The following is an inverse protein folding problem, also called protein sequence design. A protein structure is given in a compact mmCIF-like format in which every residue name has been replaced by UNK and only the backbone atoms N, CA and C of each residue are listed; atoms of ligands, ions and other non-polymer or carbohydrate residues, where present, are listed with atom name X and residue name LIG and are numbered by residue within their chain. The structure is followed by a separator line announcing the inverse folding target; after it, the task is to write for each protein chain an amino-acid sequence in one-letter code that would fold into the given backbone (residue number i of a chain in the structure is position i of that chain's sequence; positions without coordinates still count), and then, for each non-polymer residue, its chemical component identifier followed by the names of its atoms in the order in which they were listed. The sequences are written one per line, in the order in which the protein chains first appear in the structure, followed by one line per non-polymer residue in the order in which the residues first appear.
data_IF_469715160704
#
_entry.id   IF_469715160704
#
_cell.length_a   1.000
_cell.length_b   1.000
_cell.length_c   1.000
_cell.angle_alpha   90.00
_cell.angle_beta   90.00
_cell.angle_gamma   90.00
#
_symmetry.space_group_name_H-M   'P 1'
#
loop_
_entity.id
_entity.type
_entity.pdbx_description
1 polymer ?
#
# COMPACT_ATOMS: atom_id res chain seq x y z
N UNK A 1 -33.20 -14.88 13.94
CA UNK A 1 -31.93 -14.64 14.35
C UNK A 1 -30.77 -14.22 12.88
N UNK A 2 -30.45 -13.06 12.40
CA UNK A 2 -30.38 -13.27 11.09
C UNK A 2 -28.67 -12.54 11.05
N UNK A 3 -28.00 -13.46 10.51
CA UNK A 3 -26.44 -13.45 10.54
C UNK A 3 -26.00 -12.20 9.37
N UNK A 4 -25.84 -11.50 10.14
CA UNK A 4 -25.24 -10.06 9.14
C UNK A 4 -23.32 -10.89 8.50
N UNK A 5 -23.84 -11.70 6.87
CA UNK A 5 -23.16 -11.54 6.45
C UNK A 5 -22.48 -10.46 5.74
N UNK A 6 -21.51 -9.65 6.56
CA UNK A 6 -20.49 -8.53 6.24
C UNK A 6 -19.53 -9.19 4.83
N UNK A 7 -20.06 -9.03 3.49
CA UNK A 7 -19.92 -9.38 2.00
C UNK A 7 -18.49 -7.93 2.30
N UNK A 8 -17.33 -8.64 2.40
CA UNK A 8 -16.30 -8.09 2.32
C UNK A 8 -16.14 -7.56 0.56
N UNK A 9 -16.70 -7.02 -0.24
CA UNK A 9 -16.80 -6.31 -1.32
C UNK A 9 -15.69 -5.78 -1.37
N UNK A 10 -13.98 -5.88 -2.46
CA UNK A 10 -13.16 -5.35 -2.18
C UNK A 10 -13.62 -4.04 -2.97
N UNK A 11 -13.83 -2.84 -2.47
CA UNK A 11 -14.00 -1.23 -3.07
C UNK A 11 -13.28 -1.44 -4.65
N UNK A 12 -12.16 -2.30 -5.07
CA UNK A 12 -11.53 -1.68 -5.97
C UNK A 12 -12.28 -3.07 -6.83
N UNK A 13 -13.59 -2.50 -7.40
CA UNK A 13 -14.13 -3.18 -8.69
C UNK A 13 -13.50 -2.43 -10.11
N UNK A 14 -13.96 -3.13 -11.04
CA UNK A 14 -13.22 -2.32 -11.93
C UNK A 14 -14.21 -1.44 -12.26
N UNK A 15 -14.98 -1.45 -12.22
CA UNK A 15 -16.44 -0.62 -12.60
C UNK A 15 -16.39 0.70 -11.33
N UNK A 16 -15.35 1.12 -10.22
CA UNK A 16 -15.14 2.08 -9.51
C UNK A 16 -14.76 3.29 -10.11
N UNK A 17 -14.31 3.41 -11.14
CA UNK A 17 -14.22 5.04 -11.69
C UNK A 17 -15.47 5.38 -12.92
N UNK A 18 -16.16 4.26 -13.57
CA UNK A 18 -16.76 4.44 -14.44
C UNK A 18 -17.74 5.90 -14.90
N UNK A 19 -17.85 6.78 -13.73
CA UNK A 19 -18.53 7.97 -14.04
C UNK A 19 -16.72 9.05 -14.02
N UNK A 20 -15.90 8.58 -14.34
CA UNK A 20 -14.82 9.11 -14.11
C UNK A 20 -14.69 9.62 -15.89
N UNK A 21 -13.98 10.53 -16.38
CA UNK A 21 -13.42 10.66 -17.72
C UNK A 21 -11.53 10.30 -17.92
N UNK A 22 -11.38 9.71 -18.80
CA UNK A 22 -9.59 9.56 -19.63
C UNK A 22 -9.13 10.91 -19.25
N UNK A 23 -8.10 11.11 -19.27
CA UNK A 23 -7.13 11.65 -19.11
C UNK A 23 -6.79 12.84 -20.47
N UNK A 24 -7.36 11.63 -21.52
CA UNK A 24 -7.32 12.75 -22.77
C UNK A 24 -8.43 12.70 -23.80
N UNK A 25 -9.68 12.17 -23.11
CA UNK A 25 -11.06 12.32 -22.82
C UNK A 25 -11.33 11.05 -23.84
N UNK A 26 -10.89 10.22 -24.80
CA UNK A 26 -11.20 8.85 -25.01
C UNK A 26 -12.14 8.26 -24.06
N UNK A 27 -13.17 7.87 -24.95
CA UNK A 27 -14.36 6.81 -24.10
C UNK A 27 -14.08 5.51 -23.95
N UNK A 28 -14.13 4.88 -22.28
CA UNK A 28 -13.75 3.59 -22.86
C UNK A 28 -14.26 2.47 -23.53
N UNK A 29 -14.44 1.08 -23.81
CA UNK A 29 -14.84 0.06 -24.62
C UNK A 29 -15.73 -0.09 -23.91
N UNK A 30 -16.83 -0.97 -24.17
CA UNK A 30 -17.50 -1.88 -23.16
C UNK A 30 -16.82 -2.84 -22.67
N UNK A 31 -15.40 -3.68 -23.40
CA UNK A 31 -14.19 -4.25 -22.35
C UNK A 31 -13.52 -3.17 -21.60
N UNK A 32 -13.42 -2.20 -21.51
CA UNK A 32 -12.30 -1.48 -20.78
C UNK A 32 -12.92 -0.61 -19.73
N UNK A 33 -12.28 -0.45 -18.74
CA UNK A 33 -12.54 -0.10 -17.58
C UNK A 33 -11.24 1.56 -17.42
N UNK A 34 -11.78 2.18 -16.20
CA UNK A 34 -11.14 3.27 -16.01
C UNK A 34 -10.10 3.14 -14.60
N UNK A 35 -8.80 3.38 -15.18
CA UNK A 35 -7.89 2.87 -13.64
C UNK A 35 -6.84 4.27 -13.57
N UNK A 36 -6.67 4.83 -12.26
CA UNK A 36 -6.24 5.99 -11.80
C UNK A 36 -4.42 5.76 -12.34
N UNK A 37 -3.94 6.62 -12.82
CA UNK A 37 -2.52 7.06 -12.32
C UNK A 37 -1.81 8.15 -12.59
N UNK A 38 -1.05 8.11 -11.75
CA UNK A 38 -0.01 9.62 -11.09
C UNK A 38 0.58 10.25 -11.85
N UNK A 39 0.03 11.76 -12.32
CA UNK A 39 0.56 12.65 -12.46
C UNK A 39 2.09 12.91 -12.11
N UNK A 40 3.17 12.60 -11.86
CA UNK A 40 4.34 11.99 -11.73
C UNK A 40 5.41 14.03 -11.37
N UNK A 41 5.34 14.51 -12.71
CA UNK A 41 5.67 15.67 -12.64
C UNK A 41 5.16 17.06 -14.08
N UNK A 42 5.65 18.17 -14.00
CA UNK A 42 4.93 19.06 -14.79
C UNK A 42 4.99 19.16 -16.57
N UNK A 43 5.86 17.47 -16.84
CA UNK A 43 6.17 17.38 -18.14
C UNK A 43 4.84 16.31 -18.47
N UNK A 44 4.59 15.51 -17.76
CA UNK A 44 3.00 14.84 -17.71
C UNK A 44 2.38 15.74 -17.91
N UNK A 45 2.04 17.12 -17.04
CA UNK A 45 1.12 17.59 -17.08
C UNK A 45 1.06 18.94 -18.13
N UNK A 46 1.62 19.19 -18.65
CA UNK A 46 1.82 19.97 -20.08
C UNK A 46 1.82 19.24 -21.40
N UNK A 47 1.70 17.74 -21.11
CA UNK A 47 1.25 16.68 -22.50
C UNK A 47 0.42 17.22 -23.38
N UNK A 48 -0.16 17.65 -24.12
CA UNK A 48 -0.59 18.24 -25.17
C UNK A 48 -1.79 16.91 -25.43
N UNK A 49 -1.98 15.39 -25.12
CA UNK A 49 -2.64 14.48 -24.94
C UNK A 49 -3.56 14.59 -23.55
N UNK A 50 -2.64 15.64 -22.70
CA UNK A 50 -3.78 15.54 -21.44
C UNK A 50 -4.48 16.48 -21.28
N UNK A 51 -5.47 15.93 -21.43
CA UNK A 51 -6.73 16.96 -20.89
C UNK A 51 -6.50 17.42 -19.06
N UNK A 52 -6.40 18.51 -18.85
CA UNK A 52 -6.36 18.81 -17.61
C UNK A 52 -7.86 18.78 -16.45
N UNK A 53 -8.72 19.21 -17.55
CA UNK A 53 -10.10 19.07 -16.95
C UNK A 53 -10.40 17.80 -16.14
N UNK A 54 -10.08 16.79 -16.57
CA UNK A 54 -10.54 15.43 -16.23
C UNK A 54 -9.37 14.98 -15.07
N UNK A 55 -8.32 15.77 -14.90
CA UNK A 55 -7.61 15.10 -13.75
C UNK A 55 -8.57 15.40 -12.21
N UNK A 56 -7.87 14.38 -11.29
CA UNK A 56 -8.59 14.63 -10.16
C UNK A 56 -7.13 14.55 -9.15
N UNK A 57 -7.90 15.28 -7.98
CA UNK A 57 -6.81 15.24 -6.84
C UNK A 57 -7.11 14.24 -6.20
N UNK A 58 -6.65 13.08 -5.64
CA UNK A 58 -6.72 12.28 -4.55
C UNK A 58 -5.56 12.36 -3.20
N UNK A 59 -6.67 12.75 -2.03
CA UNK A 59 -6.31 12.72 -0.75
C UNK A 59 -5.43 11.23 -0.31
N UNK A 60 -4.09 11.22 -0.35
CA UNK A 60 -3.46 9.96 0.47
C UNK A 60 -2.29 10.43 0.99
N UNK A 61 -2.68 9.97 2.19
CA UNK A 61 -1.99 10.02 3.26
C UNK A 61 -1.99 11.66 3.74
N UNK A 62 -2.87 12.13 3.91
CA UNK A 62 -2.63 13.39 3.97
C UNK A 62 -2.66 14.26 2.74
N UNK A 63 -1.94 13.85 1.78
CA UNK A 63 -1.56 14.64 0.69
C UNK A 63 -1.88 14.50 -0.68
N UNK A 64 -2.16 15.50 -1.50
CA UNK A 64 -2.46 15.90 -2.34
C UNK A 64 -1.99 15.12 -3.58
N UNK A 65 -2.15 14.10 -3.89
CA UNK A 65 -1.73 13.57 -5.34
C UNK A 65 -2.69 13.89 -6.38
N UNK A 66 -2.10 14.61 -8.09
CA UNK A 66 -3.03 14.64 -8.77
C UNK A 66 -2.67 13.05 -9.75
N UNK A 67 -4.16 12.61 -9.73
CA UNK A 67 -4.37 11.63 -10.95
C UNK A 67 -4.96 11.78 -11.98
N UNK A 68 -4.37 10.93 -12.98
CA UNK A 68 -5.17 11.02 -14.43
C UNK A 68 -6.33 9.74 -14.55
N UNK A 69 -6.74 9.42 -15.62
CA UNK A 69 -7.20 8.23 -15.39
C UNK A 69 -7.05 7.51 -17.05
N UNK A 70 -6.59 6.32 -17.11
CA UNK A 70 -6.51 5.59 -18.39
C UNK A 70 -7.44 4.55 -18.40
N UNK A 71 -8.28 4.27 -20.12
CA UNK A 71 -8.98 3.27 -20.49
C UNK A 71 -7.76 2.19 -20.26
N UNK A 72 -8.11 0.69 -19.58
CA UNK A 72 -7.36 -0.27 -19.66
C UNK A 72 -8.83 -1.93 -19.64
N UNK A 73 -8.27 -2.87 -20.70
CA UNK A 73 -9.13 -4.32 -21.06
C UNK A 73 -9.11 -4.40 -18.89
N UNK A 74 -10.46 -5.03 -18.97
CA UNK A 74 -10.86 -5.08 -17.35
C UNK A 74 -10.19 -6.33 -16.87
N UNK A 75 -9.18 -7.55 -17.62
CA UNK A 75 -8.50 -8.37 -17.50
C UNK A 75 -6.94 -7.99 -16.77
N UNK A 76 -6.87 -6.50 -17.23
CA UNK A 76 -5.49 -5.97 -16.93
C UNK A 76 -5.43 -4.75 -15.85
N UNK A 77 -6.79 -4.77 -14.71
CA UNK A 77 -7.31 -3.75 -14.27
C UNK A 77 -6.47 -4.21 -13.05
N UNK A 78 -6.35 -5.26 -12.36
CA UNK A 78 -5.13 -5.70 -11.24
C UNK A 78 -4.19 -4.99 -11.13
N UNK A 79 -3.11 -5.32 -13.03
CA UNK A 79 -1.92 -5.08 -12.82
C UNK A 79 -1.73 -3.90 -13.07
N UNK A 80 -2.80 -2.75 -14.07
CA UNK A 80 -2.55 -1.49 -13.88
C UNK A 80 -2.58 -0.52 -12.46
N UNK A 81 -3.86 -1.54 -11.83
CA UNK A 81 -4.09 -0.42 -10.35
C UNK A 81 -2.52 -0.95 -9.49
N UNK A 82 -2.29 -2.25 -9.52
CA UNK A 82 -0.94 -2.49 -9.22
C UNK A 82 0.87 -1.09 -9.22
N UNK A 83 0.20 -0.90 -10.92
CA UNK A 83 1.31 0.10 -11.06
C UNK A 83 0.90 1.35 -10.57
N UNK A 84 -0.35 1.97 -10.46
CA UNK A 84 -0.82 3.17 -10.15
C UNK A 84 -0.44 3.20 -8.34
N UNK A 85 -0.56 2.16 -7.41
CA UNK A 85 0.06 1.83 -6.18
C UNK A 85 1.49 2.20 -5.97
N UNK A 86 2.29 1.52 -7.04
CA UNK A 86 3.65 1.62 -6.95
C UNK A 86 4.12 2.71 -7.28
N UNK A 87 3.57 3.70 -8.45
CA UNK A 87 3.86 4.97 -8.65
C UNK A 87 3.41 6.07 -7.67
N UNK A 88 2.41 5.58 -7.43
CA UNK A 88 1.61 6.83 -5.81
C UNK A 88 2.84 6.51 -4.69
N UNK A 89 3.35 5.96 -4.16
CA UNK A 89 4.57 5.05 -3.55
C UNK A 89 5.83 5.83 -3.71
N UNK A 90 6.41 6.69 -4.85
CA UNK A 90 7.35 6.99 -5.47
C UNK A 90 7.08 7.80 -5.83
N UNK A 91 5.43 8.53 -6.08
CA UNK A 91 5.20 10.02 -5.86
C UNK A 91 5.62 10.59 -4.38
N UNK A 92 5.37 9.85 -3.60
CA UNK A 92 4.80 10.22 -1.84
C UNK A 92 6.41 10.30 -1.17
N UNK A 93 7.14 8.91 -1.42
CA UNK A 93 8.46 8.79 -1.24
C UNK A 93 9.66 10.68 -1.65
N UNK A 94 8.91 10.94 -3.03
CA UNK A 94 10.02 11.99 -3.51
C UNK A 94 9.01 13.25 -2.92
N UNK A 95 8.05 13.59 -2.69
CA UNK A 95 7.52 14.47 -2.19
C UNK A 95 7.01 14.99 -0.39
N UNK A 96 8.05 14.02 0.10
CA UNK A 96 7.75 13.66 1.82
C UNK A 96 8.58 14.50 2.50
N UNK A 97 9.42 15.29 2.19
CA UNK A 97 10.58 15.68 3.09
C UNK A 97 10.15 17.07 3.42
N UNK A 98 9.00 17.18 3.96
CA UNK A 98 8.32 18.27 5.11
C UNK A 98 8.54 17.76 5.98
N UNK A 99 8.98 18.72 7.06
CA UNK A 99 8.95 18.84 9.20
C UNK A 99 7.63 18.35 9.39
N UNK A 100 7.62 17.08 9.99
CA UNK A 100 6.70 16.48 11.39
C UNK A 100 5.89 15.19 10.75
N UNK A 101 5.56 14.82 9.94
CA UNK A 101 3.99 14.02 9.86
C UNK A 101 4.88 12.77 9.62
N UNK A 102 5.90 12.03 9.38
CA UNK A 102 6.03 10.61 8.78
C UNK A 102 6.87 10.37 9.57
N UNK A 103 7.04 9.28 10.98
CA UNK A 103 7.49 8.87 11.09
C UNK A 103 8.83 7.61 10.27
N UNK A 104 9.77 8.01 10.22
CA UNK A 104 10.48 6.92 9.24
C UNK A 104 10.48 5.48 9.77
N UNK A 105 10.41 4.16 9.22
CA UNK A 105 10.48 3.35 9.87
C UNK A 105 11.63 2.96 10.22
N UNK A 106 12.78 3.56 10.18
CA UNK A 106 13.90 3.34 11.02
C UNK A 106 13.75 4.15 12.20
N UNK A 107 13.05 5.25 12.31
CA UNK A 107 12.86 5.90 13.68
C UNK A 107 11.30 5.09 14.31
N UNK A 108 10.73 4.22 13.20
CA UNK A 108 9.66 3.31 14.09
C UNK A 108 10.45 2.07 15.04
N UNK A 109 11.08 1.42 13.88
CA UNK A 109 12.07 0.72 15.00
C UNK A 109 12.96 0.84 15.64
N UNK A 110 13.76 1.93 15.64
CA UNK A 110 14.65 2.25 17.03
C UNK A 110 13.66 3.01 18.15
N UNK A 111 12.44 3.62 17.96
CA UNK A 111 11.68 3.95 19.08
C UNK A 111 10.79 2.57 19.22
N UNK A 112 10.41 1.61 18.15
CA UNK A 112 10.08 0.15 19.70
C UNK A 112 11.11 -0.51 20.15
N UNK A 113 12.31 -0.31 20.46
CA UNK A 113 13.47 -0.75 21.21
C UNK A 113 13.35 0.69 22.57
N UNK A 114 12.24 1.40 22.26
CA UNK A 114 12.08 2.07 24.04
C UNK A 114 11.12 2.25 24.42
N UNK A 115 10.34 2.21 25.23
CA UNK A 115 8.92 1.96 26.17
C UNK A 115 8.51 3.86 26.22
N UNK A 116 8.82 4.64 25.22
CA UNK A 116 8.51 6.30 25.44
C UNK A 116 7.43 6.00 24.27
N UNK A 117 6.02 6.97 24.64
CA UNK A 117 4.98 6.41 24.03
C UNK A 117 5.00 7.85 22.66
N UNK A 118 5.65 8.30 22.11
CA UNK A 118 5.22 8.96 20.98
C UNK A 118 4.09 9.09 20.37
N UNK A 119 3.37 9.65 19.89
CA UNK A 119 1.98 10.34 19.56
C UNK A 119 2.34 10.41 17.56
N UNK A 120 1.70 9.32 17.42
CA UNK A 120 1.35 8.80 16.25
C UNK A 120 -0.61 9.25 16.13
N UNK A 121 -1.17 10.34 15.39
CA UNK A 121 -2.74 10.56 15.39
C UNK A 121 -3.08 9.26 15.24
N UNK A 122 -3.44 8.14 15.55
CA UNK A 122 -4.03 6.69 14.80
C UNK A 122 -5.84 7.17 14.36
N UNK A 123 -6.11 8.29 15.20
CA UNK A 123 -7.70 8.44 15.40
C UNK A 123 -7.98 8.98 13.57
N UNK A 124 -7.05 9.80 12.95
CA UNK A 124 -7.45 10.11 11.57
C UNK A 124 -8.06 8.65 11.30
N UNK A 125 -9.15 8.55 10.81
CA UNK A 125 -9.66 7.55 9.73
C UNK A 125 -9.06 7.55 8.89
N UNK A 126 -8.36 6.32 8.54
CA UNK A 126 -8.00 6.75 6.91
C UNK A 126 -9.39 5.97 5.86
N UNK A 127 -9.24 6.32 5.00
CA UNK A 127 -10.63 6.55 3.66
C UNK A 127 -10.28 4.89 3.04
N UNK A 128 -11.45 4.33 2.99
CA UNK A 128 -11.37 3.16 2.36
C UNK A 128 -10.47 2.46 1.57
N UNK A 129 -10.00 3.69 0.77
CA UNK A 129 -8.62 3.93 -0.43
C UNK A 129 -7.46 3.36 0.45
N UNK A 130 -7.25 4.23 0.90
CA UNK A 130 -6.23 4.30 1.88
C UNK A 130 -5.76 3.24 2.59
N UNK A 131 -6.70 2.35 3.10
CA UNK A 131 -6.22 1.47 3.67
C UNK A 131 -5.90 -0.28 3.08
N UNK A 132 -6.65 -0.22 1.70
CA UNK A 132 -6.72 -1.15 0.84
C UNK A 132 -5.01 -1.02 0.32
N UNK A 133 -4.68 0.39 -0.25
CA UNK A 133 -3.35 0.67 -0.99
C UNK A 133 -2.61 0.66 0.06
N UNK A 134 -2.58 0.29 1.28
CA UNK A 134 -1.73 -0.03 2.73
C UNK A 134 -1.49 -1.54 2.44
N UNK A 135 -2.81 -2.22 2.08
CA UNK A 135 -2.95 -3.87 2.85
C UNK A 135 -2.06 -4.35 1.50
N UNK A 136 -2.25 -3.52 0.19
CA UNK A 136 -2.25 -4.12 -0.80
C UNK A 136 0.11 -4.15 -1.21
N UNK A 137 0.00 -2.61 -0.40
CA UNK A 137 1.76 -3.18 -0.62
C UNK A 137 2.63 -3.64 0.47
N UNK A 138 1.86 -3.63 1.27
CA UNK A 138 1.94 -4.58 2.54
C UNK A 138 1.68 -5.99 2.06
N UNK A 139 1.44 -6.85 1.42
CA UNK A 139 1.51 -7.86 0.41
C UNK A 139 2.35 -8.08 -0.12
N UNK A 140 2.59 -7.12 -0.97
CA UNK A 140 3.88 -7.21 -2.06
C UNK A 140 5.11 -6.97 -1.18
N UNK A 141 5.30 -6.27 -0.17
CA UNK A 141 6.35 -6.10 0.66
C UNK A 141 6.49 -7.97 1.40
N UNK A 142 5.59 -8.56 1.81
CA UNK A 142 5.54 -9.54 2.40
C UNK A 142 5.59 -10.63 1.58
N UNK A 143 5.05 -11.05 0.21
CA UNK A 143 5.69 -11.80 -0.62
C UNK A 143 6.90 -11.82 -1.58
N UNK A 144 7.98 -10.73 -1.68
CA UNK A 144 8.72 -10.58 -1.72
C UNK A 144 9.59 -10.87 -0.56
N UNK A 145 9.46 -10.74 0.64
CA UNK A 145 10.54 -11.23 1.72
C UNK A 145 10.34 -12.65 1.86
N UNK A 146 8.73 -13.46 1.58
CA UNK A 146 8.51 -14.65 1.07
C UNK A 146 9.66 -15.14 0.04
N UNK A 147 10.10 -14.86 -0.57
CA UNK A 147 10.32 -15.48 -1.87
C UNK A 147 12.15 -15.25 -1.74
N UNK A 148 12.45 -14.38 -0.99
CA UNK A 148 13.83 -14.13 -0.51
C UNK A 148 13.91 -15.35 0.75
N UNK A 149 13.73 -15.30 1.80
CA UNK A 149 12.90 -16.24 2.82
C UNK A 149 11.79 -16.71 3.15
N UNK A 150 11.14 -17.96 2.83
CA UNK A 150 10.19 -18.11 2.87
C UNK A 150 9.86 -18.07 4.57
N UNK A 151 10.75 -18.61 5.41
CA UNK A 151 10.32 -18.45 6.93
C UNK A 151 10.00 -16.70 7.58
N UNK A 152 11.11 -16.39 7.23
CA UNK A 152 10.84 -14.62 6.86
C UNK A 152 9.28 -14.00 7.11
N UNK A 153 8.67 -14.80 5.72
CA UNK A 153 7.56 -14.18 4.64
C UNK A 153 6.45 -14.72 5.62
N UNK A 154 6.53 -16.43 6.00
CA UNK A 154 5.60 -16.56 7.18
C UNK A 154 5.40 -15.74 8.14
N UNK A 155 6.30 -15.63 8.88
CA UNK A 155 6.33 -14.58 9.80
C UNK A 155 5.63 -13.52 10.16
N UNK A 156 6.11 -12.87 9.25
CA UNK A 156 5.52 -11.14 8.44
C UNK A 156 3.81 -11.89 7.94
N UNK A 157 3.49 -12.98 7.65
CA UNK A 157 2.03 -13.06 7.06
C UNK A 157 1.28 -13.31 8.81
N UNK A 158 1.53 -13.55 9.62
CA UNK A 158 0.95 -14.14 10.66
C UNK A 158 0.89 -12.56 11.51
N UNK A 159 1.83 -12.07 11.23
CA UNK A 159 1.78 -10.68 12.03
C UNK A 159 0.85 -9.82 11.42
N UNK A 160 0.63 -9.88 9.96
CA UNK A 160 0.02 -9.14 9.25
C UNK A 160 -1.69 -9.39 9.32
N UNK A 161 -1.90 -10.84 9.60
CA UNK A 161 -3.42 -11.32 9.48
C UNK A 161 -3.78 -10.92 10.69
N UNK A 162 -3.08 -11.19 11.97
CA UNK A 162 -3.50 -10.55 13.29
C UNK A 162 -2.28 -9.56 14.27
N UNK A 163 -2.31 -8.47 14.21
CA UNK A 163 -1.42 -7.15 14.91
C UNK A 163 -1.38 -7.67 15.94
N UNK A 164 -2.25 -8.27 16.98
CA UNK A 164 -1.62 -8.23 18.29
C UNK A 164 -1.13 -9.52 19.05
N UNK A 165 -0.83 -10.56 18.07
CA UNK A 165 -0.49 -12.25 17.77
C UNK A 165 1.23 -11.79 18.60
N UNK A 166 1.52 -12.34 19.33
CA UNK A 166 2.24 -12.39 20.60
C UNK A 166 3.51 -13.34 19.94
N UNK A 167 4.68 -12.49 20.00
CA UNK A 167 5.91 -13.43 20.28
C UNK A 167 6.09 -14.80 20.20
N UNK A 168 5.47 -15.53 21.50
CA UNK A 168 5.25 -16.79 21.87
C UNK A 168 4.62 -17.63 20.56
N UNK A 169 3.13 -16.71 20.27
CA UNK A 169 2.42 -17.48 19.66
C UNK A 169 3.26 -17.62 18.15
N UNK A 170 3.62 -17.08 17.75
CA UNK A 170 4.37 -16.92 16.49
C UNK A 170 5.24 -18.08 16.24
N UNK A 171 6.22 -18.04 17.33
CA UNK A 171 7.04 -19.01 17.73
C UNK A 171 6.13 -20.58 17.84
N UNK A 172 5.25 -20.93 18.50
CA UNK A 172 4.34 -22.00 18.82
C UNK A 172 3.48 -22.36 17.38
N UNK A 173 3.26 -21.41 16.69
CA UNK A 173 2.31 -21.45 15.48
C UNK A 173 3.05 -22.31 14.30
N UNK A 174 4.85 -22.12 14.70
CA UNK A 174 5.76 -22.11 13.49
C UNK A 174 7.08 -23.24 13.93
N UNK A 175 6.14 -24.09 15.32
CA UNK A 175 6.90 -25.30 16.05
C UNK A 175 8.71 -24.78 16.22
N UNK A 176 9.21 -23.75 16.15
CA UNK A 176 10.61 -23.34 16.70
C UNK A 176 10.54 -23.40 18.08
N UNK A 177 11.86 -23.81 18.36
CA UNK A 177 12.62 -23.42 20.14
C UNK A 177 12.77 -21.88 19.97
N UNK A 178 12.42 -21.96 21.50
CA UNK A 178 11.85 -20.44 21.57
C UNK A 178 13.53 -19.47 21.49
N UNK A 179 14.69 -19.84 21.62
CA UNK A 179 15.58 -19.06 21.36
C UNK A 179 16.06 -18.82 19.77
N UNK A 180 16.01 -20.07 18.83
CA UNK A 180 15.73 -19.67 17.55
C UNK A 180 14.22 -18.91 16.75
N UNK A 181 13.28 -19.45 17.36
CA UNK A 181 11.96 -18.74 17.58
C UNK A 181 12.14 -16.56 17.38
N UNK A 182 12.65 -16.43 18.03
CA UNK A 182 13.11 -15.21 18.82
C UNK A 182 13.98 -14.42 17.73
N UNK A 183 14.89 -15.13 17.09
CA UNK A 183 16.55 -14.85 16.21
C UNK A 183 15.74 -15.05 15.25
N UNK A 184 14.62 -15.77 14.79
CA UNK A 184 13.89 -15.54 13.31
C UNK A 184 12.90 -14.19 13.44
N UNK A 185 11.97 -14.04 14.27
CA UNK A 185 11.78 -12.87 13.89
C UNK A 185 12.52 -11.34 13.75
N UNK A 186 13.62 -11.41 15.11
CA UNK A 186 14.22 -10.42 14.12
C UNK A 186 14.83 -10.48 12.79
N UNK A 187 15.27 -11.69 12.16
CA UNK A 187 15.48 -11.74 10.73
C UNK A 187 14.65 -11.08 10.18
N UNK A 188 13.66 -11.41 10.02
CA UNK A 188 12.21 -11.31 9.40
C UNK A 188 11.46 -9.79 9.11
N UNK A 189 11.71 -9.19 10.68
CA UNK A 189 12.21 -7.94 10.52
C UNK A 189 13.29 -6.83 9.92
N UNK A 190 14.38 -7.33 10.00
CA UNK A 190 14.96 -6.76 9.33
C UNK A 190 15.54 -7.24 8.03
N UNK A 191 15.20 -8.20 7.18
CA UNK A 191 14.49 -8.35 5.67
C UNK A 191 13.21 -7.53 5.50
N UNK A 192 12.09 -7.52 6.00
CA UNK A 192 11.40 -6.80 5.69
C UNK A 192 11.83 -4.98 5.77
N UNK A 193 13.14 -4.73 6.66
CA UNK A 193 13.85 -3.32 6.69
C UNK A 193 13.99 -3.07 5.02
N UNK A 194 14.86 -4.38 4.91
CA UNK A 194 15.74 -4.54 3.57
C UNK A 194 14.78 -4.15 2.15
N UNK A 195 13.71 -4.96 1.85
CA UNK A 195 12.92 -5.15 0.97
C UNK A 195 12.31 -3.81 1.04
N UNK A 196 11.99 -3.04 1.96
CA UNK A 196 11.22 -2.01 1.72
C UNK A 196 12.06 -0.35 1.54
N UNK A 197 13.26 -0.96 2.04
CA UNK A 197 14.33 0.25 1.36
C UNK A 197 14.87 -0.01 -0.31
N UNK A 198 14.51 -1.10 -0.80
CA UNK A 198 14.50 -1.43 -2.20
C UNK A 198 13.47 -0.66 -2.75
N UNK A 199 12.08 -1.11 -2.40
CA UNK A 199 11.02 -0.41 -3.05
C UNK A 199 10.71 0.95 -2.97
N UNK A 200 11.49 1.51 -2.74
CA UNK A 200 11.36 3.15 -2.11
C UNK A 200 12.47 3.55 -2.86
N UNK A 201 13.80 3.29 -3.05
CA UNK A 201 14.70 4.15 -3.80
C UNK A 201 14.63 4.21 -5.22
#
# INVERSE_FOLDING_TARGET
MTTNDKNTKSKYTPDRYQSEKAYNGVEPTDSQVLVPFVIRDKTMLVNKEVNQDNLKTFNIYGKRILVGFVPVEREEFTNALRVFNMDTNEYLSRHSKGKHDDLSLDEMFAKMENDEKFGYDPTGIPSHEEKLMLIETLKELIDIVYQRNEKCGKILKLISQDITISKQEIIEKLGMKKTQGYDAIKKAHALAKEVYNELNQ
#
